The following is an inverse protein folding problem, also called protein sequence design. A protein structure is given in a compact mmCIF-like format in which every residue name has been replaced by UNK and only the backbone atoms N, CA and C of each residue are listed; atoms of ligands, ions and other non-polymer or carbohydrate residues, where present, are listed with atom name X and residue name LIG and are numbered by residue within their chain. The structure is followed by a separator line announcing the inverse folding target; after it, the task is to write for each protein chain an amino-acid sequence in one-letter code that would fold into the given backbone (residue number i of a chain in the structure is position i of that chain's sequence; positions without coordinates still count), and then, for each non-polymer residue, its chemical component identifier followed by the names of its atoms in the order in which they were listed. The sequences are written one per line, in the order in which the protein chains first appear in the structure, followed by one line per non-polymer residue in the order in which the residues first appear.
data_IF_181309204499
#
_entry.id   IF_181309204499
#
_cell.length_a   1.000
_cell.length_b   1.000
_cell.length_c   1.000
_cell.angle_alpha   90.00
_cell.angle_beta   90.00
_cell.angle_gamma   90.00
#
_symmetry.space_group_name_H-M   'P 1'
#
loop_
_entity.id
_entity.type
_entity.pdbx_description
1 polymer ?
#
# COMPACT_ATOMS: atom_id res chain seq x y z
N UNK A 1 1.96 17.47 -33.60
CA UNK A 1 1.35 16.36 -33.05
C UNK A 1 2.03 16.26 -32.15
N UNK A 2 1.67 16.43 -30.70
CA UNK A 2 1.11 16.72 -29.46
C UNK A 2 1.88 15.87 -28.53
N UNK A 3 2.65 15.86 -27.98
CA UNK A 3 3.47 14.81 -27.29
C UNK A 3 2.64 14.25 -26.04
N UNK A 4 2.22 12.96 -25.81
CA UNK A 4 1.39 12.40 -24.72
C UNK A 4 2.38 12.68 -23.40
N UNK A 5 1.83 13.89 -22.76
CA UNK A 5 2.19 13.68 -21.31
C UNK A 5 1.38 12.71 -20.35
N UNK A 6 1.81 11.19 -20.52
CA UNK A 6 2.06 10.82 -19.43
C UNK A 6 1.97 11.00 -18.13
N UNK A 7 0.49 11.67 -17.79
CA UNK A 7 0.03 11.98 -16.74
C UNK A 7 0.45 10.61 -15.65
N UNK A 8 1.74 10.59 -14.63
CA UNK A 8 1.46 9.61 -13.87
C UNK A 8 0.95 9.78 -12.67
N UNK A 9 -0.60 8.92 -12.48
CA UNK A 9 -1.97 8.92 -12.33
C UNK A 9 -0.96 8.33 -10.25
N UNK A 10 -0.56 8.86 -9.79
CA UNK A 10 -0.54 8.68 -8.16
C UNK A 10 -2.20 8.01 -7.60
N UNK A 11 -1.79 6.50 -8.20
CA UNK A 11 -2.94 5.80 -7.01
C UNK A 11 -2.90 5.87 -5.96
N UNK A 12 -3.55 6.61 -5.05
CA UNK A 12 -3.09 6.75 -3.71
C UNK A 12 -1.95 6.12 -2.84
N UNK A 13 -2.08 5.74 -1.64
CA UNK A 13 -0.79 5.36 -0.99
C UNK A 13 -0.21 4.39 -1.74
N UNK A 14 0.88 4.33 -2.30
CA UNK A 14 1.96 2.92 -3.01
C UNK A 14 2.53 2.35 -1.84
N UNK A 15 1.76 1.24 -1.05
CA UNK A 15 2.63 0.03 -0.47
C UNK A 15 4.08 -0.03 -0.51
N UNK A 16 4.87 -0.04 -0.13
CA UNK A 16 6.35 -0.55 -0.19
C UNK A 16 6.92 -1.64 0.74
N UNK A 17 7.69 -1.92 0.10
CA UNK A 17 8.58 -3.49 1.11
C UNK A 17 9.05 -2.56 2.27
N UNK A 18 9.62 -1.74 2.26
CA UNK A 18 9.90 -0.99 3.73
C UNK A 18 8.69 -0.96 4.29
N UNK A 19 7.87 0.07 3.89
CA UNK A 19 6.37 -0.08 4.84
C UNK A 19 6.14 -0.90 5.94
N UNK A 20 5.77 -2.12 4.56
CA UNK A 20 5.31 -3.62 5.74
C UNK A 20 6.47 -3.75 6.40
N UNK A 21 7.45 -3.77 6.10
CA UNK A 21 8.56 -4.20 6.97
C UNK A 21 8.81 -3.43 8.49
N UNK A 22 7.98 -2.08 8.47
CA UNK A 22 7.88 -1.32 9.63
C UNK A 22 6.54 -2.26 9.90
N UNK A 23 5.69 -2.31 10.05
CA UNK A 23 4.16 -3.02 10.58
C UNK A 23 4.86 -4.03 11.45
N UNK A 24 4.33 -3.93 12.50
CA UNK A 24 4.75 -4.79 13.99
C UNK A 24 3.22 -4.92 14.22
N UNK A 25 3.45 -6.48 14.86
CA UNK A 25 1.95 -7.11 16.13
C UNK A 25 1.97 -5.87 17.09
N UNK A 26 1.03 -5.39 17.38
CA UNK A 26 0.66 -4.76 18.51
C UNK A 26 0.17 -3.56 18.30
N UNK A 27 0.47 -2.74 17.02
CA UNK A 27 0.42 -1.10 16.38
C UNK A 27 -1.59 -1.12 16.47
N UNK A 28 -1.23 0.23 16.56
CA UNK A 28 -2.73 0.67 16.90
C UNK A 28 -3.36 0.67 15.14
N UNK A 29 -4.72 0.90 14.91
CA UNK A 29 -5.40 1.14 13.57
C UNK A 29 -4.58 2.58 13.34
N UNK A 30 -4.77 3.33 14.09
CA UNK A 30 -4.01 5.21 13.83
C UNK A 30 -2.50 4.63 13.19
N UNK A 31 -1.69 4.08 13.76
CA UNK A 31 -0.57 3.80 13.62
C UNK A 31 -0.45 3.14 12.68
N UNK A 32 -1.10 2.47 12.03
CA UNK A 32 -0.67 1.64 10.52
C UNK A 32 -1.20 2.67 9.32
N UNK A 33 -2.01 3.19 9.89
CA UNK A 33 -2.82 4.51 8.96
C UNK A 33 -1.98 5.41 8.49
N UNK A 34 -1.31 5.78 9.42
CA UNK A 34 -0.03 6.94 9.57
C UNK A 34 1.11 6.58 8.64
N UNK A 35 1.54 5.25 8.80
CA UNK A 35 2.35 4.28 8.17
C UNK A 35 2.42 4.42 6.82
N UNK A 36 1.08 3.58 6.18
CA UNK A 36 1.21 2.94 5.12
C UNK A 36 -0.38 3.84 4.46
N UNK A 37 -0.71 4.37 5.24
CA UNK A 37 -2.41 5.19 5.05
C UNK A 37 -3.63 4.35 4.77
N UNK A 38 -4.26 5.21 4.77
CA UNK A 38 -6.04 4.55 4.91
C UNK A 38 -6.05 2.86 4.27
N UNK A 39 -6.24 2.09 4.47
CA UNK A 39 -6.89 0.68 3.84
C UNK A 39 -7.93 0.57 2.36
N UNK A 40 -7.69 0.05 1.41
CA UNK A 40 -8.38 0.16 -0.01
C UNK A 40 -10.01 -0.27 0.68
N UNK A 41 -9.88 -1.15 1.70
CA UNK A 41 -11.70 -1.85 1.64
C UNK A 41 -11.47 -2.19 3.34
N UNK A 42 -12.48 -1.53 4.14
CA UNK A 42 -12.98 -1.75 5.35
C UNK A 42 -14.45 -2.19 5.75
N UNK A 43 -14.10 -3.39 6.15
CA UNK A 43 -15.88 -3.61 6.32
C UNK A 43 -16.23 -2.93 7.67
N UNK A 44 -17.60 -2.81 7.39
CA UNK A 44 -18.75 -1.72 8.24
C UNK A 44 -18.33 -2.16 9.53
N UNK A 45 -19.02 -3.95 9.38
CA UNK A 45 -19.51 -4.89 10.24
C UNK A 45 -18.74 -5.39 11.40
N UNK A 46 -17.47 -5.93 10.52
CA UNK A 46 -16.18 -6.59 11.28
C UNK A 46 -14.80 -5.32 11.04
N UNK A 47 -14.80 -4.21 11.56
CA UNK A 47 -14.10 -3.16 11.43
C UNK A 47 -12.50 -3.91 12.30
N UNK A 48 -12.18 -5.38 11.95
CA UNK A 48 -11.10 -6.21 12.33
C UNK A 48 -10.13 -6.23 11.34
N UNK A 49 -10.65 -6.28 10.08
CA UNK A 49 -9.60 -6.85 9.16
C UNK A 49 -9.57 -5.45 8.19
N UNK A 50 -8.01 -5.10 7.81
CA UNK A 50 -7.75 -4.35 6.58
C UNK A 50 -7.62 -4.83 5.52
N UNK A 51 -8.06 -4.76 3.81
CA UNK A 51 -7.52 -5.21 3.18
C UNK A 51 -6.82 -4.45 2.21
N UNK A 52 -5.53 -4.02 1.47
CA UNK A 52 -4.86 -3.51 0.76
C UNK A 52 -4.76 -4.24 0.12
N UNK A 53 -5.70 -3.70 -1.26
CA UNK A 53 -5.24 -4.61 -2.62
C UNK A 53 -5.40 -3.68 -3.07
N UNK A 54 -4.01 -3.21 -4.39
CA UNK A 54 -3.79 -2.55 -5.38
C UNK A 54 -3.82 -3.66 -6.85
N UNK A 55 -4.31 -3.20 -7.56
CA UNK A 55 -4.02 -3.79 -9.18
C UNK A 55 -4.28 -2.58 -10.32
N UNK A 56 -2.66 -2.58 -10.57
CA UNK A 56 -2.40 -0.96 -11.34
C UNK A 56 -1.53 -1.55 -12.16
N UNK A 57 -1.27 -0.56 -13.56
CA UNK A 57 0.02 -1.04 -14.58
C UNK A 57 0.33 0.13 -14.61
N UNK A 58 1.47 0.72 -14.41
CA UNK A 58 2.50 1.47 -14.54
C UNK A 58 2.71 1.95 -15.68
N UNK A 59 2.89 3.33 -15.93
CA UNK A 59 3.29 3.99 -17.00
C UNK A 59 4.46 3.32 -18.13
N UNK A 60 5.12 2.88 -16.99
CA UNK A 60 6.31 1.67 -17.60
C UNK A 60 6.25 0.62 -18.49
N UNK A 61 4.49 0.34 -18.16
CA UNK A 61 3.87 -1.12 -18.59
C UNK A 61 4.40 -2.36 -17.18
N UNK A 62 4.56 -1.93 -16.55
CA UNK A 62 5.10 -2.90 -15.21
C UNK A 62 3.63 -3.03 -14.69
N UNK A 63 3.21 -4.01 -14.16
CA UNK A 63 1.69 -4.51 -13.36
C UNK A 63 2.01 -4.48 -12.38
N UNK A 64 1.79 -3.98 -11.45
CA UNK A 64 1.72 -3.58 -9.69
C UNK A 64 0.66 -4.04 -9.16
N UNK A 65 0.56 -5.56 -8.79
CA UNK A 65 -0.41 -6.39 -7.90
C UNK A 65 -0.25 -6.64 -6.73
N UNK A 66 -0.76 -6.06 -5.42
CA UNK A 66 -0.06 -6.71 -4.02
C UNK A 66 -1.40 -7.03 -3.12
N UNK A 67 -1.65 -8.04 -2.54
CA UNK A 67 -2.48 -8.21 -1.52
C UNK A 67 -1.98 -8.45 -0.21
N UNK A 68 -1.97 -7.47 0.84
CA UNK A 68 -1.76 -7.27 2.29
C UNK A 68 -2.69 -7.32 3.12
N UNK A 69 -3.03 -8.14 3.88
CA UNK A 69 -4.22 -8.46 4.55
C UNK A 69 -3.91 -8.07 6.46
N UNK A 70 -4.32 -7.26 6.57
CA UNK A 70 -4.07 -6.86 8.36
C UNK A 70 -5.66 -6.96 9.02
N UNK A 71 -5.37 -8.01 10.45
CA UNK A 71 -6.14 -8.36 11.01
C UNK A 71 -5.71 -7.50 12.61
N UNK A 72 -6.76 -6.70 13.07
CA UNK A 72 -6.36 -6.69 13.95
C UNK A 72 -7.33 -7.11 15.64
N UNK A 73 -6.75 -7.35 16.29
CA UNK A 73 -8.48 -7.97 17.73
C UNK A 73 -7.71 -6.94 18.99
N UNK A 74 -8.74 -6.12 19.03
CA UNK A 74 -9.19 -5.62 20.94
C UNK A 74 -8.63 -3.80 20.19
N UNK A 75 -8.33 -3.70 18.66
CA UNK A 75 -7.68 -1.92 18.74
C UNK A 75 -6.60 -2.14 18.33
N UNK A 76 -5.46 -3.90 18.13
CA UNK A 76 -4.07 -4.13 17.88
C UNK A 76 -4.27 -4.35 16.34
N UNK A 77 -3.00 -4.62 15.72
CA UNK A 77 -2.72 -5.42 14.73
C UNK A 77 -2.19 -6.53 15.36
N UNK A 78 -2.75 -7.47 15.44
CA UNK A 78 -2.71 -9.25 15.77
C UNK A 78 -1.89 -10.14 14.39
N UNK A 79 -2.38 -9.76 13.23
CA UNK A 79 -1.64 -10.48 12.13
C UNK A 79 -1.36 -9.61 10.74
N UNK A 80 -0.66 -10.14 10.26
CA UNK A 80 0.02 -9.59 9.18
C UNK A 80 0.20 -10.62 7.78
N UNK A 81 -0.68 -10.67 6.90
CA UNK A 81 -0.72 -11.82 5.43
C UNK A 81 -0.39 -11.12 4.47
N UNK A 82 1.20 -11.31 4.07
CA UNK A 82 1.43 -10.83 2.77
C UNK A 82 1.64 -11.22 1.43
N UNK A 83 0.81 -12.66 1.45
CA UNK A 83 0.43 -13.68 0.43
C UNK A 83 0.38 -12.72 -1.15
N UNK A 84 0.22 -11.64 -1.46
CA UNK A 84 0.13 -11.14 -2.98
C UNK A 84 1.57 -9.63 -3.03
N UNK A 85 2.26 -9.82 -1.91
CA UNK A 85 3.27 -8.24 -1.68
C UNK A 85 4.69 -8.89 -2.74
N UNK A 86 4.47 -9.82 -3.70
CA UNK A 86 6.17 -10.10 -4.07
C UNK A 86 6.32 -9.38 -5.79
N UNK A 87 4.99 -7.92 -5.85
CA UNK A 87 5.05 -7.50 -7.16
C UNK A 87 5.14 -6.27 -6.45
N UNK A 88 5.31 -6.02 -5.43
CA UNK A 88 5.99 -4.62 -4.55
C UNK A 88 6.81 -4.15 -4.95
N UNK A 89 7.30 -2.65 -5.59
CA UNK A 89 8.89 -2.19 -6.33
C UNK A 89 9.25 -2.40 -4.85
N UNK A 90 10.49 -2.93 -4.30
CA UNK A 90 11.61 -2.53 -3.45
C UNK A 90 12.06 -1.48 -3.39
N UNK A 91 10.50 -0.32 -2.71
CA UNK A 91 11.75 0.93 -2.91
C UNK A 91 12.86 1.54 -3.90
N UNK A 92 12.63 1.47 -4.84
CA UNK A 92 13.47 2.17 -6.15
C UNK A 92 12.53 3.29 -6.47
N UNK A 93 13.04 4.36 -6.07
CA UNK A 93 12.79 5.54 -6.72
C UNK A 93 11.63 6.14 -5.77
N UNK A 94 11.32 6.98 -4.96
CA UNK A 94 10.98 8.11 -3.91
C UNK A 94 12.27 9.08 -4.33
N UNK A 95 12.91 9.34 -5.75
CA UNK A 95 13.79 10.54 -5.34
C UNK A 95 14.43 11.43 -6.91
N UNK A 96 13.01 10.51 -7.78
CA UNK A 96 12.67 11.32 -8.90
C UNK A 96 11.83 12.11 -10.09
N UNK A 97 11.05 13.02 -8.66
CA UNK A 97 9.88 13.79 -8.66
C UNK A 97 9.99 14.94 -7.85
N UNK A 98 10.71 15.43 -7.36
CA UNK A 98 10.94 16.92 -6.78
C UNK A 98 12.28 17.47 -7.27
N UNK A 99 12.45 17.32 -8.90
CA UNK A 99 13.25 18.89 -9.11
C UNK A 99 12.90 19.77 -9.58
N UNK A 100 12.47 20.88 -9.54
CA UNK A 100 12.62 22.26 -10.15
C UNK A 100 12.28 23.22 -8.96
#
# INVERSE_FOLDING_TARGET
MPEFYKTTVQQGSVLTHHTINQLKIGMSKQQVQELIGSPSVVDPFHNKQWDYINHSTLSSGEVVHYRLTLSFKKGKLNHINTDGISTLPKDVDKQKVLKK
#
